data_IF_618684506144
#
_entry.id   IF_618684506144
#
_cell.length_a   1.000
_cell.length_b   1.000
_cell.length_c   1.000
_cell.angle_alpha   90.00
_cell.angle_beta   90.00
_cell.angle_gamma   90.00
#
_symmetry.space_group_name_H-M   'P 1'
#
loop_
_entity.id
_entity.type
_entity.pdbx_description
1 polymer ?
#
# COMPACT_ATOMS: atom_id res chain seq x y z
N UNK A 1 24.24 -7.67 -0.12
CA UNK A 1 23.23 -7.66 1.21
C UNK A 1 22.80 -9.13 1.07
N UNK A 2 23.01 -10.33 1.91
CA UNK A 2 22.07 -11.18 1.56
C UNK A 2 21.10 -11.42 2.23
N UNK A 3 20.10 -11.63 1.53
CA UNK A 3 18.45 -11.82 2.35
C UNK A 3 17.82 -13.41 2.13
N UNK A 4 17.18 -13.40 3.43
CA UNK A 4 16.50 -14.74 3.47
C UNK A 4 14.68 -14.22 2.62
N UNK A 5 14.47 -15.10 1.84
CA UNK A 5 13.50 -14.92 1.27
C UNK A 5 12.03 -16.31 1.72
N UNK A 6 11.56 -16.11 2.71
CA UNK A 6 10.20 -17.56 3.38
C UNK A 6 9.05 -17.11 2.44
N UNK A 7 8.73 -18.03 1.85
CA UNK A 7 6.97 -18.22 1.07
C UNK A 7 6.73 -18.90 1.86
N UNK A 8 5.59 -18.98 2.28
CA UNK A 8 4.35 -18.90 3.37
C UNK A 8 3.29 -20.08 1.53
N UNK A 9 3.31 -20.98 1.63
CA UNK A 9 1.87 -21.53 0.84
C UNK A 9 1.55 -22.51 1.61
N UNK A 10 -0.06 -22.89 1.00
CA UNK A 10 -0.86 -23.79 1.76
C UNK A 10 -2.62 -23.96 2.09
N UNK A 11 -3.22 -24.60 1.65
CA UNK A 11 -4.94 -24.01 1.89
C UNK A 11 -5.57 -23.40 2.06
N UNK A 12 -4.85 -22.73 3.40
CA UNK A 12 -5.08 -21.17 4.50
C UNK A 12 -4.48 -20.70 4.39
N UNK A 13 -4.04 -19.91 3.09
CA UNK A 13 -2.83 -18.94 2.99
C UNK A 13 -3.50 -17.38 3.38
N UNK A 14 -5.33 -17.08 3.54
CA UNK A 14 -6.10 -16.47 3.93
C UNK A 14 -5.85 -15.61 5.30
N UNK A 15 -5.86 -16.91 6.09
CA UNK A 15 -5.43 -16.57 7.84
C UNK A 15 -4.43 -15.89 8.11
N UNK A 16 -3.11 -15.71 6.89
CA UNK A 16 -1.72 -15.92 6.57
C UNK A 16 -1.75 -14.48 6.57
N UNK A 17 -2.45 -14.03 5.81
CA UNK A 17 -2.42 -12.85 5.29
C UNK A 17 -3.15 -11.43 6.07
N UNK A 18 -4.24 -12.37 6.60
CA UNK A 18 -5.35 -11.57 7.49
C UNK A 18 -5.58 -10.36 6.67
N UNK A 19 -6.12 -9.18 7.34
CA UNK A 19 -6.81 -7.85 6.43
C UNK A 19 -6.04 -6.82 6.48
N UNK A 20 -5.87 -6.69 4.98
CA UNK A 20 -4.54 -6.20 4.28
C UNK A 20 -3.74 -6.24 4.27
N UNK A 21 -3.25 -7.46 4.55
CA UNK A 21 -1.81 -7.98 5.14
C UNK A 21 -1.41 -7.43 6.44
N UNK A 22 -1.88 -7.28 7.16
CA UNK A 22 -1.17 -7.13 8.80
C UNK A 22 -1.55 -8.27 9.60
N UNK A 23 -1.61 -9.13 9.22
CA UNK A 23 -0.58 -10.69 10.16
C UNK A 23 0.28 -11.15 8.90
N UNK A 24 0.56 -10.76 8.19
CA UNK A 24 1.52 -11.19 7.09
C UNK A 24 2.65 -10.51 7.91
N UNK A 25 2.56 -8.94 8.14
CA UNK A 25 3.39 -7.92 8.25
C UNK A 25 3.78 -8.32 9.98
N UNK A 26 3.14 -9.11 10.71
CA UNK A 26 3.24 -9.29 12.27
C UNK A 26 4.10 -10.72 12.13
N UNK A 27 3.88 -11.23 11.06
CA UNK A 27 4.56 -12.54 10.95
C UNK A 27 6.34 -11.95 10.71
N UNK A 28 6.26 -11.23 9.66
CA UNK A 28 7.66 -10.73 8.86
C UNK A 28 8.19 -10.17 10.47
N UNK A 29 7.96 -9.49 11.27
CA UNK A 29 8.24 -8.43 11.92
C UNK A 29 8.69 -9.25 13.20
N UNK A 30 7.84 -10.54 13.46
CA UNK A 30 8.65 -11.96 14.46
C UNK A 30 9.60 -12.36 13.65
N UNK A 31 9.56 -12.72 12.15
CA UNK A 31 10.76 -13.53 12.01
C UNK A 31 11.67 -12.87 11.62
N UNK A 32 11.73 -11.36 11.43
CA UNK A 32 13.48 -10.76 11.48
C UNK A 32 13.71 -10.55 13.01
N UNK A 33 12.66 -10.51 14.33
CA UNK A 33 13.12 -10.98 15.71
C UNK A 33 13.84 -11.93 15.73
N UNK A 34 13.06 -12.90 15.53
CA UNK A 34 13.85 -14.37 15.88
C UNK A 34 14.88 -14.79 15.32
N UNK A 35 14.50 -14.77 13.69
CA UNK A 35 16.28 -14.83 13.03
C UNK A 35 17.44 -13.74 13.45
N UNK A 36 17.08 -13.08 13.83
CA UNK A 36 18.74 -12.12 14.14
C UNK A 36 18.87 -12.33 15.50
N UNK A 37 18.25 -13.25 16.51
CA UNK A 37 18.36 -12.55 17.63
C UNK A 37 19.98 -13.90 18.45
N UNK A 38 20.07 -14.33 17.48
CA UNK A 38 21.32 -15.22 17.57
C UNK A 38 22.83 -15.06 16.67
N UNK A 39 22.59 -14.35 15.46
CA UNK A 39 23.35 -14.12 14.83
C UNK A 39 24.23 -12.72 14.59
N UNK A 40 24.97 -13.04 14.85
CA UNK A 40 26.52 -11.58 15.01
C UNK A 40 26.26 -10.42 13.61
N UNK A 41 26.06 -11.11 12.63
CA UNK A 41 25.52 -10.21 11.53
C UNK A 41 23.94 -10.32 11.22
N UNK A 42 23.39 -9.20 10.63
CA UNK A 42 21.81 -8.85 11.09
C UNK A 42 21.26 -9.18 9.63
N UNK A 43 20.87 -10.42 9.39
CA UNK A 43 19.93 -11.50 8.21
C UNK A 43 18.79 -10.66 7.79
N UNK A 44 18.67 -9.93 6.54
CA UNK A 44 17.69 -9.32 6.34
C UNK A 44 16.54 -10.27 6.17
N UNK A 45 15.81 -10.52 6.93
CA UNK A 45 14.35 -12.05 6.13
C UNK A 45 12.96 -10.99 5.53
N UNK A 46 13.02 -11.83 4.52
CA UNK A 46 11.47 -11.52 3.82
C UNK A 46 10.53 -12.59 3.91
N UNK A 47 9.53 -12.06 4.17
CA UNK A 47 7.83 -13.14 4.32
C UNK A 47 7.24 -12.48 3.19
N UNK A 48 6.77 -13.41 2.40
CA UNK A 48 5.60 -13.14 1.30
C UNK A 48 4.33 -14.70 1.90
N UNK A 49 3.43 -14.20 1.75
CA UNK A 49 2.10 -15.56 1.36
C UNK A 49 2.04 -15.57 0.09
N UNK A 50 2.21 -16.53 -0.91
CA UNK A 50 2.20 -16.75 -2.01
C UNK A 50 1.99 -15.49 -3.24
N UNK A 51 2.49 -14.45 -3.29
CA UNK A 51 2.70 -13.49 -3.69
C UNK A 51 1.75 -12.50 -3.32
N UNK A 52 1.37 -12.06 -2.04
CA UNK A 52 0.58 -11.81 -1.86
C UNK A 52 0.06 -10.25 -2.05
N UNK A 53 1.65 -9.82 -1.43
CA UNK A 53 2.50 -8.09 -1.46
C UNK A 53 2.38 -7.68 -3.15
N UNK A 54 3.01 -8.26 -4.18
CA UNK A 54 2.64 -7.68 -5.58
C UNK A 54 1.59 -7.79 -6.11
N UNK A 55 0.32 -8.68 -5.51
CA UNK A 55 -0.81 -8.21 -6.18
C UNK A 55 -1.64 -7.42 -5.19
N UNK A 56 -1.49 -7.33 -4.18
CA UNK A 56 -1.58 -5.88 -3.42
C UNK A 56 -1.26 -4.68 -3.83
N UNK A 57 -0.28 -4.39 -4.51
CA UNK A 57 0.41 -3.42 -4.85
C UNK A 57 -0.35 -3.44 -6.45
N UNK A 58 -0.76 -3.99 -7.08
CA UNK A 58 -1.10 -3.89 -8.52
C UNK A 58 -2.26 -3.90 -8.08
N UNK A 59 -3.26 -3.94 -7.16
CA UNK A 59 -4.55 -3.88 -6.93
C UNK A 59 -5.08 -2.12 -6.53
N UNK A 60 -3.56 -2.14 -5.53
CA UNK A 60 -4.07 -0.18 -5.42
C UNK A 60 -3.39 0.80 -6.42
N UNK A 61 -2.82 -0.06 -7.27
CA UNK A 61 -2.20 0.68 -8.76
C UNK A 61 -3.36 0.95 -9.58
N UNK A 62 -4.00 0.13 -9.42
CA UNK A 62 -5.13 -0.29 -10.67
C UNK A 62 -6.78 0.75 -10.28
N UNK A 63 -6.39 0.78 -8.78
CA UNK A 63 -7.68 0.67 -8.31
C UNK A 63 -7.45 2.68 -8.03
N UNK A 64 -6.13 3.05 -8.21
CA UNK A 64 -5.80 4.61 -7.90
C UNK A 64 -6.17 5.31 -9.75
N UNK A 65 -5.52 4.65 -10.49
CA UNK A 65 -5.54 4.97 -11.93
C UNK A 65 -7.55 4.99 -12.39
N UNK A 66 -8.08 4.12 -12.16
CA UNK A 66 -9.59 4.09 -12.35
C UNK A 66 -10.12 5.24 -11.28
N UNK A 67 -9.34 5.60 -10.20
CA UNK A 67 -9.94 7.03 -9.58
C UNK A 67 -9.53 7.97 -10.15
N UNK A 68 -8.51 8.14 -10.58
CA UNK A 68 -7.97 9.50 -11.68
C UNK A 68 -8.45 9.61 -12.46
N UNK A 69 -8.86 8.60 -13.33
CA UNK A 69 -9.71 8.62 -14.60
C UNK A 69 -10.94 9.31 -14.75
N UNK A 70 -11.84 8.83 -13.35
CA UNK A 70 -13.37 9.33 -13.33
C UNK A 70 -13.17 10.71 -12.25
N UNK A 71 -12.11 11.24 -11.75
CA UNK A 71 -11.98 12.15 -11.40
C UNK A 71 -11.72 13.27 -12.77
N UNK A 72 -11.37 13.06 -13.37
CA UNK A 72 -10.69 13.82 -14.62
C UNK A 72 -11.79 13.65 -15.50
N UNK A 73 -12.95 12.68 -15.52
CA UNK A 73 -14.18 12.53 -16.48
C UNK A 73 -15.11 13.33 -15.54
N UNK A 74 -15.23 13.37 -14.36
CA UNK A 74 -16.23 13.98 -13.47
C UNK A 74 -16.06 15.69 -12.74
N UNK A 75 -14.78 16.17 -12.92
CA UNK A 75 -14.08 17.23 -12.74
C UNK A 75 -14.71 17.03 -10.62
N UNK A 76 -14.55 16.06 -10.04
CA UNK A 76 -15.00 15.98 -9.03
C UNK A 76 -13.98 15.07 -7.75
N UNK A 77 -13.27 15.32 -6.70
CA UNK A 77 -12.64 14.80 -6.04
C UNK A 77 -13.29 13.30 -5.82
N UNK A 78 -12.71 12.47 -5.38
CA UNK A 78 -12.71 10.73 -5.13
C UNK A 78 -11.85 10.91 -3.83
N UNK A 79 -12.48 9.64 -3.01
CA UNK A 79 -11.78 9.01 -1.59
C UNK A 79 -11.82 7.86 -2.12
N UNK A 80 -10.13 7.67 -1.88
CA UNK A 80 -10.14 5.94 -1.89
C UNK A 80 -10.32 5.78 -0.22
N UNK A 81 -10.23 3.91 -0.07
CA UNK A 81 -10.83 3.40 1.06
C UNK A 81 -9.49 3.56 2.02
N UNK A 82 -9.43 3.73 3.40
CA UNK A 82 -8.38 3.42 4.59
C UNK A 82 -7.41 2.83 3.94
N UNK A 83 -6.23 3.56 4.35
CA UNK A 83 -5.13 2.18 3.49
C UNK A 83 -3.64 2.85 4.69
N UNK A 84 -2.88 1.93 4.44
CA UNK A 84 -1.77 2.49 5.36
C UNK A 84 -0.80 3.09 5.11
N UNK A 85 0.21 3.50 5.77
CA UNK A 85 1.20 4.63 5.18
C UNK A 85 1.73 4.08 3.86
N UNK A 86 2.62 3.02 3.71
CA UNK A 86 2.80 2.29 2.25
C UNK A 86 2.23 1.98 1.54
N UNK A 87 0.89 1.76 1.56
CA UNK A 87 -0.34 1.95 0.21
C UNK A 87 -0.43 2.91 -0.14
N UNK A 88 -0.83 4.36 0.73
CA UNK A 88 -0.87 5.76 1.00
C UNK A 88 0.24 5.94 -0.37
N UNK A 89 1.50 5.84 0.18
CA UNK A 89 2.59 6.25 -1.14
C UNK A 89 2.32 5.39 -2.35
N UNK A 90 1.93 4.39 -2.27
CA UNK A 90 1.89 3.37 -3.57
C UNK A 90 1.01 4.20 -4.61
N UNK A 91 0.37 4.79 -3.86
CA UNK A 91 -1.06 5.90 -4.42
C UNK A 91 -0.62 6.56 -5.09
N UNK A 92 0.18 7.92 -4.55
CA UNK A 92 1.19 9.01 -4.57
C UNK A 92 1.71 9.01 -5.77
N UNK A 93 2.50 8.01 -5.64
CA UNK A 93 3.68 7.38 -6.38
C UNK A 93 3.27 6.74 -8.37
N UNK A 94 2.31 6.81 -7.85
CA UNK A 94 1.43 5.61 -9.35
C UNK A 94 0.63 7.15 -10.11
N UNK A 95 -0.05 7.97 -9.30
CA UNK A 95 -0.18 9.18 -9.86
C UNK A 95 0.54 10.61 -9.72
N UNK A 96 1.39 10.28 -9.58
CA UNK A 96 2.31 11.78 -9.48
C UNK A 96 2.72 12.12 -10.51
N UNK A 97 2.86 11.51 -11.81
CA UNK A 97 2.72 11.73 -12.92
C UNK A 97 2.00 12.45 -13.94
N UNK A 98 0.64 12.04 -13.60
CA UNK A 98 -0.80 12.17 -14.08
C UNK A 98 -1.17 14.10 -14.04
N UNK A 99 -1.50 13.83 -15.12
CA UNK A 99 -2.01 15.50 -15.48
C UNK A 99 -3.43 15.45 -15.13
N UNK A 100 -3.74 17.14 -14.55
CA UNK A 100 -5.00 17.17 -14.60
C UNK A 100 -5.44 16.90 -13.22
N UNK A 101 -4.49 16.13 -12.22
CA UNK A 101 -4.81 15.76 -11.13
C UNK A 101 -3.57 16.05 -9.92
N UNK A 102 -4.31 16.00 -8.87
CA UNK A 102 -3.64 15.82 -7.31
C UNK A 102 -4.19 14.50 -6.83
N UNK A 103 -3.16 14.58 -5.25
CA UNK A 103 -3.56 13.97 -4.14
C UNK A 103 -2.87 14.11 -2.93
N UNK A 104 -3.91 13.92 -2.33
CA UNK A 104 -3.08 14.59 -0.76
C UNK A 104 -3.91 13.53 0.32
N UNK A 105 -3.09 13.23 1.20
CA UNK A 105 -4.04 12.04 2.43
C UNK A 105 -4.83 13.09 3.45
N UNK A 106 -5.83 12.20 3.63
CA UNK A 106 -6.78 13.13 4.91
C UNK A 106 -7.16 12.23 5.93
N UNK A 107 -7.57 12.67 6.69
CA UNK A 107 -8.24 11.83 8.43
C UNK A 107 -6.68 11.22 8.97
N UNK A 108 -7.12 10.54 10.02
CA UNK A 108 -6.36 9.81 11.20
C UNK A 108 -5.93 8.32 11.10
N UNK A 109 -4.80 7.77 11.52
CA UNK A 109 -4.61 6.41 11.60
C UNK A 109 -5.92 5.76 12.60
N UNK A 110 -6.37 4.96 11.93
CA UNK A 110 -6.28 3.71 10.84
C UNK A 110 -7.48 3.73 9.92
N UNK A 111 -7.89 5.46 10.29
CA UNK A 111 -9.05 5.87 8.83
C UNK A 111 -8.26 6.95 8.09
N UNK A 112 -7.14 6.50 7.75
CA UNK A 112 -6.36 7.71 7.02
C UNK A 112 -6.32 7.19 5.63
N UNK A 113 -6.76 8.00 4.49
CA UNK A 113 -7.17 7.55 2.99
C UNK A 113 -6.28 8.46 2.34
N UNK A 114 -6.53 8.72 0.53
CA UNK A 114 -5.92 9.43 0.08
C UNK A 114 -7.45 10.25 -0.60
N UNK A 115 -7.06 11.36 -1.13
CA UNK A 115 -7.84 11.55 -1.70
C UNK A 115 -7.66 12.53 -2.73
N UNK A 116 -8.15 11.76 -3.98
CA UNK A 116 -7.55 12.21 -5.69
C UNK A 116 -8.54 13.70 -6.16
N UNK A 117 -7.56 14.58 -6.37
CA UNK A 117 -8.71 15.86 -6.77
C UNK A 117 -8.13 16.54 -8.32
N UNK A 118 -9.26 17.34 -8.52
CA UNK A 118 -8.91 17.86 -10.14
C UNK A 118 -7.88 18.99 -9.50
N UNK A 119 -7.00 19.15 -10.55
CA UNK A 119 -5.70 19.94 -10.18
C UNK A 119 -6.50 21.39 -10.59
N UNK A 120 -7.38 21.78 -11.36
CA UNK A 120 -8.17 23.07 -11.81
C UNK A 120 -8.67 23.26 -10.11
N UNK A 121 -9.66 22.46 -9.56
CA UNK A 121 -10.61 22.90 -8.24
C UNK A 121 -9.71 23.36 -7.48
N UNK A 122 -8.56 23.58 -7.38
CA UNK A 122 -7.62 23.83 -6.35
C UNK A 122 -7.20 25.60 -6.82
N UNK A 123 -7.44 26.17 -7.45
CA UNK A 123 -7.83 27.46 -8.63
C UNK A 123 -8.59 28.42 -7.99
N UNK A 124 -9.85 27.36 -7.91
CA UNK A 124 -11.32 28.07 -7.41
C UNK A 124 -11.59 28.59 -6.37
N UNK A 125 -10.31 28.02 -4.85
CA UNK A 125 -10.79 28.38 -3.71
C UNK A 125 -9.53 29.06 -3.33
N UNK A 126 -8.60 29.73 -3.99
CA UNK A 126 -7.60 30.58 -3.50
C UNK A 126 -7.78 31.87 -3.60
#
# INVERSE_FOLDING_TARGET
>A
EESLHIEITGSDCGVAIGRHGETLDAIQYLSNIVANRFVDEHLRVIVDVAGYRTRREQRIQHQAQRTAERVLDTGRESRLKPMTAAERRIVHLTLRDAEGITTYSEGVEPRRYVVVSPTAGLEIIG
#
